data_IF_825778484652
#
_entry.id   IF_825778484652
#
_cell.length_a   1.000
_cell.length_b   1.000
_cell.length_c   1.000
_cell.angle_alpha   90.00
_cell.angle_beta   90.00
_cell.angle_gamma   90.00
#
_symmetry.space_group_name_H-M   'P 1'
#
loop_
_entity.id
_entity.type
_entity.pdbx_description
1 polymer ?
#
# COMPACT_ATOMS: atom_id res chain seq x y z
N UNK A 1 -2.29 8.00 -6.74
CA UNK A 1 -1.88 7.19 -8.00
C UNK A 1 -0.47 6.69 -7.11
N UNK A 2 -0.29 5.35 -7.21
CA UNK A 2 1.10 5.05 -6.72
C UNK A 2 2.24 5.06 -8.39
N UNK A 3 2.96 5.33 -7.94
CA UNK A 3 4.01 5.92 -8.68
C UNK A 3 4.96 4.73 -8.57
N UNK A 4 5.91 4.49 -9.95
CA UNK A 4 6.70 3.44 -9.84
C UNK A 4 8.07 4.55 -9.64
N UNK A 5 8.87 3.86 -8.82
CA UNK A 5 10.39 4.63 -8.15
C UNK A 5 11.31 4.62 -9.21
N UNK A 6 12.26 5.50 -9.64
CA UNK A 6 13.49 5.06 -9.88
C UNK A 6 14.28 4.08 -9.27
N UNK A 7 14.96 2.79 -9.92
CA UNK A 7 15.76 2.25 -9.30
C UNK A 7 15.46 0.90 -8.42
N UNK A 8 14.03 1.02 -8.85
CA UNK A 8 12.76 -0.35 -8.37
C UNK A 8 12.85 -1.50 -9.48
N UNK A 9 12.42 -2.51 -9.53
CA UNK A 9 12.55 -3.61 -10.72
C UNK A 9 10.74 -3.95 -10.26
N UNK A 10 10.07 -3.79 -11.32
CA UNK A 10 8.75 -3.82 -11.13
C UNK A 10 8.55 -5.67 -12.01
N UNK A 11 7.97 -6.34 -11.61
CA UNK A 11 7.74 -7.95 -12.50
C UNK A 11 5.72 -7.87 -12.80
N UNK A 12 5.20 -7.39 -13.48
CA UNK A 12 4.02 -8.33 -13.74
C UNK A 12 3.01 -7.00 -14.36
N UNK A 13 2.20 -7.09 -14.37
CA UNK A 13 1.09 -5.49 -14.66
C UNK A 13 0.12 -4.93 -13.71
N UNK A 14 0.12 -3.90 -13.27
CA UNK A 14 -0.21 -3.70 -12.24
C UNK A 14 -1.67 -4.07 -12.46
N UNK A 15 -2.96 -4.21 -11.57
CA UNK A 15 -4.08 -4.19 -11.43
C UNK A 15 -4.45 -3.38 -10.38
N UNK A 16 -5.92 -2.15 -11.18
CA UNK A 16 -6.28 -0.85 -10.70
C UNK A 16 -8.15 -1.37 -10.26
N UNK A 17 -8.59 -1.28 -9.69
CA UNK A 17 -10.41 -1.41 -9.62
C UNK A 17 -10.65 -0.57 -8.46
N UNK A 18 -11.54 0.27 -9.25
CA UNK A 18 -12.83 1.39 -8.16
C UNK A 18 -13.06 0.97 -7.02
N UNK A 19 -13.02 1.70 -6.44
CA UNK A 19 -13.54 1.19 -4.62
C UNK A 19 -14.99 1.92 -4.33
N UNK A 20 -14.52 3.37 -5.70
CA UNK A 20 -15.98 4.27 -5.47
C UNK A 20 -16.85 4.25 -6.10
N UNK A 21 -17.93 4.85 -6.28
CA UNK A 21 -18.80 4.70 -7.73
C UNK A 21 -18.43 5.82 -8.44
N UNK A 22 -18.03 6.85 -7.83
CA UNK A 22 -16.93 8.13 -8.90
C UNK A 22 -15.72 7.46 -9.05
N UNK A 23 -14.96 6.43 -9.01
CA UNK A 23 -13.98 6.32 -9.08
C UNK A 23 -12.79 7.13 -8.28
N UNK A 24 -13.08 8.38 -7.68
CA UNK A 24 -12.67 8.54 -6.82
C UNK A 24 -11.50 8.04 -5.69
N UNK A 25 -12.03 6.46 -5.31
CA UNK A 25 -11.17 5.53 -4.57
C UNK A 25 -10.83 4.63 -5.15
N UNK A 26 -9.50 3.92 -5.43
CA UNK A 26 -9.06 2.48 -6.10
C UNK A 26 -8.16 2.01 -5.15
N UNK A 27 -8.13 0.84 -5.57
CA UNK A 27 -7.47 -0.14 -4.62
C UNK A 27 -6.38 -0.49 -5.79
N UNK A 28 -5.36 -0.84 -5.93
CA UNK A 28 -4.24 -1.42 -6.60
C UNK A 28 -3.22 -2.08 -6.04
N UNK A 29 -2.82 -3.20 -6.99
CA UNK A 29 -1.37 -3.98 -6.97
C UNK A 29 -0.46 -4.14 -7.87
N UNK A 30 0.95 -3.87 -7.47
CA UNK A 30 1.72 -4.58 -8.01
C UNK A 30 2.41 -6.13 -7.40
N UNK A 31 2.08 -7.13 -8.37
CA UNK A 31 1.77 -8.13 -8.31
C UNK A 31 3.29 -8.89 -7.79
N UNK A 32 4.78 -7.54 -8.56
CA UNK A 32 5.79 -8.28 -7.48
C UNK A 32 6.66 -6.80 -8.08
N UNK A 33 7.07 -5.81 -6.58
CA UNK A 33 7.33 -5.19 -6.79
C UNK A 33 9.28 -5.58 -6.43
N UNK A 34 10.24 -5.15 -6.41
CA UNK A 34 11.56 -5.42 -5.53
C UNK A 34 12.37 -4.03 -5.27
N UNK A 35 12.57 -3.98 -3.82
CA UNK A 35 13.47 -2.97 -3.18
C UNK A 35 14.96 -3.47 -3.65
N UNK A 36 16.22 -2.54 -3.61
CA UNK A 36 16.89 -2.71 -3.50
C UNK A 36 17.60 -2.48 -2.01
N UNK A 37 17.59 -2.90 -1.33
CA UNK A 37 18.18 -2.15 -0.07
C UNK A 37 19.49 -2.82 0.55
N UNK A 38 20.52 -1.98 0.42
CA UNK A 38 21.80 -2.19 1.11
C UNK A 38 22.35 -3.56 -0.27
N UNK A 39 22.31 -3.92 -1.27
CA UNK A 39 22.57 -4.69 -2.38
C UNK A 39 21.69 -5.87 -2.48
N UNK A 40 20.73 -6.17 -0.95
CA UNK A 40 19.83 -7.17 -1.39
C UNK A 40 18.36 -6.74 -1.49
N UNK A 41 18.08 -7.73 -3.00
CA UNK A 41 16.79 -7.68 -3.25
C UNK A 41 15.65 -7.61 -2.16
N UNK A 42 14.70 -7.22 -1.94
CA UNK A 42 13.31 -6.93 -0.57
C UNK A 42 12.36 -7.32 -1.65
N UNK A 43 11.04 -8.38 -1.93
CA UNK A 43 10.73 -7.95 -2.97
C UNK A 43 8.77 -8.78 -2.41
N UNK A 44 7.83 -8.66 -3.16
CA UNK A 44 6.36 -9.25 -3.25
C UNK A 44 5.19 -8.28 -3.79
N UNK A 45 4.66 -8.66 -3.37
CA UNK A 45 3.59 -7.78 -3.66
C UNK A 45 3.01 -6.43 -2.91
N UNK A 46 2.98 -5.60 -3.42
CA UNK A 46 2.66 -3.87 -2.99
C UNK A 46 1.14 -3.68 -3.01
N UNK A 47 0.45 -3.73 -2.38
CA UNK A 47 -1.42 -3.52 -2.59
C UNK A 47 -0.99 -1.66 -1.93
N UNK A 48 -1.96 -0.90 -2.16
CA UNK A 48 -2.51 -0.05 -1.70
C UNK A 48 -3.91 0.21 -2.19
N UNK A 49 -4.26 1.87 -1.67
CA UNK A 49 -5.71 2.56 -2.16
C UNK A 49 -4.95 4.19 -2.30
N UNK A 50 -5.53 4.80 -3.11
CA UNK A 50 -5.38 5.93 -4.02
C UNK A 50 -6.56 6.51 -3.99
N UNK A 51 -6.61 7.75 -3.66
CA UNK A 51 -7.80 9.03 -3.35
C UNK A 51 -7.32 9.71 -4.68
N UNK A 52 -8.18 9.75 -5.63
CA UNK A 52 -7.70 10.76 -6.97
C UNK A 52 -6.71 9.97 -7.44
N UNK A 53 -5.55 11.25 -7.55
CA UNK A 53 -4.46 10.85 -7.82
C UNK A 53 -3.35 10.93 -6.95
N UNK A 54 -3.60 10.76 -5.28
CA UNK A 54 -2.75 10.57 -4.10
C UNK A 54 -2.84 9.23 -3.99
N UNK A 55 -1.74 8.50 -3.38
CA UNK A 55 -1.36 6.89 -2.87
C UNK A 55 -1.55 7.79 -1.19
N UNK A 56 -2.60 7.11 -0.67
CA UNK A 56 -3.07 6.99 0.50
C UNK A 56 -2.79 6.16 1.65
N UNK A 57 -2.88 4.75 0.97
CA UNK A 57 -2.68 3.61 2.00
C UNK A 57 -1.64 2.52 0.81
N UNK A 58 -0.68 2.24 1.66
CA UNK A 58 0.36 1.08 1.14
C UNK A 58 0.43 0.20 2.06
N UNK A 59 0.60 -0.79 1.42
CA UNK A 59 1.00 -2.17 2.31
C UNK A 59 2.24 -2.86 1.05
N UNK A 60 2.99 -2.60 1.75
CA UNK A 60 4.61 -3.38 1.29
C UNK A 60 4.78 -4.71 1.59
N UNK A 61 4.00 -5.78 1.02
CA UNK A 61 3.74 -7.38 1.34
C UNK A 61 4.86 -7.75 1.11
N UNK A 62 6.27 -7.80 1.58
CA UNK A 62 7.07 -8.41 1.13
C UNK A 62 8.14 -9.26 2.10
N UNK A 63 8.86 -9.93 1.35
CA UNK A 63 10.06 -10.83 2.02
C UNK A 63 10.89 -10.08 2.26
N UNK A 64 11.12 -10.21 4.36
CA UNK A 64 12.18 -9.59 4.81
C UNK A 64 12.19 -8.25 5.02
N UNK A 65 11.57 -8.06 5.86
CA UNK A 65 10.30 -8.16 6.19
C UNK A 65 9.39 -6.94 5.45
N UNK A 66 7.86 -7.68 5.39
CA UNK A 66 7.14 -6.80 4.84
C UNK A 66 6.73 -5.46 5.64
N UNK A 67 6.24 -4.39 5.40
CA UNK A 67 5.84 -3.19 6.31
C UNK A 67 4.46 -2.33 5.32
N UNK A 68 3.81 -1.54 6.18
CA UNK A 68 2.81 -0.98 5.62
C UNK A 68 2.92 1.01 6.27
N UNK A 69 2.23 1.50 5.52
CA UNK A 69 2.08 2.94 5.67
C UNK A 69 0.54 3.31 5.82
N UNK A 70 0.60 3.85 7.30
CA UNK A 70 -0.58 4.20 7.92
C UNK A 70 -0.57 6.09 7.99
N UNK A 71 -1.62 6.56 7.33
CA UNK A 71 -1.92 8.03 7.78
C UNK A 71 -1.71 9.35 6.57
N UNK A 72 -1.60 8.37 4.91
CA UNK A 72 -1.53 9.07 3.87
C UNK A 72 0.36 9.26 3.61
N UNK A 73 0.55 8.27 2.63
CA UNK A 73 1.54 8.47 1.77
C UNK A 73 1.94 8.83 1.52
N UNK A 74 1.57 9.49 0.44
CA UNK A 74 2.08 10.95 -0.50
C UNK A 74 2.11 11.71 0.12
N UNK A 75 0.94 12.53 1.23
CA UNK A 75 0.76 14.05 2.04
C UNK A 75 2.20 13.78 3.12
N UNK A 76 2.60 12.84 3.48
CA UNK A 76 3.96 12.97 4.50
C UNK A 76 4.99 13.25 4.08
N UNK A 77 5.17 13.50 2.83
CA UNK A 77 6.01 13.90 2.33
C UNK A 77 7.65 12.80 1.84
N UNK A 78 7.51 12.25 3.01
CA UNK A 78 8.86 11.16 3.26
C UNK A 78 8.21 9.66 3.50
N UNK A 79 8.72 9.03 2.62
CA UNK A 79 8.04 7.78 3.05
C UNK A 79 7.99 6.72 4.73
N UNK A 80 9.19 7.34 5.87
CA UNK A 80 9.36 6.83 6.77
C UNK A 80 8.70 7.57 7.91
N UNK A 81 7.63 8.63 7.82
CA UNK A 81 7.00 9.06 8.49
C UNK A 81 5.16 8.19 9.02
N UNK A 82 5.34 7.48 7.77
CA UNK A 82 4.01 6.45 7.48
C UNK A 82 4.63 5.53 7.80
N UNK A 83 5.68 4.90 8.37
CA UNK A 83 5.92 3.43 8.35
C UNK A 83 5.46 2.90 9.66
N UNK A 84 4.47 1.81 9.30
CA UNK A 84 4.25 0.99 10.52
C UNK A 84 4.30 -0.43 9.95
N UNK A 85 5.11 -1.46 11.14
CA UNK A 85 5.26 -2.97 11.04
C UNK A 85 4.26 -3.61 11.18
N UNK A 86 4.36 -4.65 10.16
CA UNK A 86 3.00 -5.39 10.30
C UNK A 86 2.82 -6.25 11.94
N UNK A 87 1.30 -6.69 12.16
CA UNK A 87 1.12 -7.23 13.35
C UNK A 87 2.38 -8.11 13.42
N UNK A 88 2.90 -8.70 15.14
CA UNK A 88 3.96 -9.82 15.12
C UNK A 88 3.20 -10.82 14.61
N UNK A 89 3.86 -11.69 13.65
CA UNK A 89 3.80 -12.94 13.94
C UNK A 89 3.35 -12.82 12.58
N UNK A 90 2.82 -12.47 11.51
CA UNK A 90 2.80 -12.26 10.53
C UNK A 90 3.94 -11.70 9.34
N UNK A 91 4.77 -12.84 9.07
CA UNK A 91 5.67 -13.08 8.22
C UNK A 91 5.69 -13.25 7.12
N UNK A 92 4.41 -14.40 6.97
CA UNK A 92 4.25 -14.76 5.24
C UNK A 92 3.40 -14.32 4.37
N UNK A 93 4.56 -13.70 2.92
CA UNK A 93 3.62 -13.07 1.98
C UNK A 93 2.42 -12.89 1.68
N UNK A 94 2.21 -14.65 1.51
CA UNK A 94 0.39 -14.82 1.66
C UNK A 94 -0.41 -14.16 2.30
N UNK A 95 0.04 -14.60 4.00
CA UNK A 95 -0.60 -13.70 5.11
C UNK A 95 -1.05 -12.26 5.61
N UNK A 96 0.47 -11.86 4.99
CA UNK A 96 0.60 -10.12 4.67
C UNK A 96 -0.83 -9.72 3.42
N UNK A 97 -0.75 -10.38 2.63
CA UNK A 97 -1.68 -10.10 1.45
C UNK A 97 -3.09 -10.30 1.94
N UNK A 98 -2.96 -11.63 2.59
CA UNK A 98 -4.63 -11.93 3.05
C UNK A 98 -5.14 -10.58 4.20
N UNK A 99 -4.02 -10.52 5.04
CA UNK A 99 -4.37 -9.07 6.07
C UNK A 99 -4.27 -7.87 5.55
N UNK A 100 -3.46 -7.61 4.61
CA UNK A 100 -3.59 -6.11 4.05
C UNK A 100 -5.54 -6.24 3.24
N UNK A 101 -5.88 -6.93 2.39
CA UNK A 101 -7.12 -6.67 1.87
C UNK A 101 -7.98 -6.80 2.94
N UNK A 102 -8.12 -7.51 4.34
CA UNK A 102 -9.02 -7.32 5.24
C UNK A 102 -8.72 -5.80 5.53
N UNK A 103 -7.88 -5.33 5.69
CA UNK A 103 -7.87 -3.82 6.11
C UNK A 103 -8.33 -2.57 5.59
N UNK A 104 -7.99 -3.03 3.88
CA UNK A 104 -8.64 -2.23 3.23
C UNK A 104 -10.37 -2.62 3.40
N UNK A 105 -10.80 -3.27 3.18
CA UNK A 105 -12.23 -4.25 2.98
C UNK A 105 -12.76 -3.39 4.36
N UNK A 106 -12.13 -3.72 5.53
CA UNK A 106 -12.65 -3.73 6.93
C UNK A 106 -12.67 -2.67 7.57
N UNK A 107 -11.49 -2.05 7.17
CA UNK A 107 -11.17 -0.45 7.80
C UNK A 107 -10.67 0.90 7.06
N UNK A 108 -10.77 0.40 5.66
CA UNK A 108 -10.61 1.38 5.01
C UNK A 108 -10.94 3.10 5.21
N UNK A 109 -12.05 3.19 5.54
CA UNK A 109 -12.71 4.31 5.81
C UNK A 109 -12.48 4.76 7.39
N UNK A 110 -12.08 4.34 8.25
CA UNK A 110 -10.83 4.70 8.94
C UNK A 110 -9.88 5.03 8.88
N UNK A 111 -9.00 4.03 7.76
CA UNK A 111 -7.82 4.63 7.81
C UNK A 111 -8.05 5.87 6.80
N UNK A 112 -8.94 5.64 6.14
CA UNK A 112 -8.94 7.40 4.83
C UNK A 112 -9.11 8.39 5.99
N UNK A 113 -10.02 8.20 6.75
CA UNK A 113 -9.99 9.31 7.62
C UNK A 113 -8.50 10.13 8.84
N UNK A 114 -8.19 8.89 9.37
CA UNK A 114 -6.60 9.36 9.93
C UNK A 114 -5.66 9.59 8.89
N UNK A 115 -5.58 9.20 7.73
CA UNK A 115 -4.68 10.29 6.46
C UNK A 115 -5.41 11.42 6.36
N UNK A 116 -6.58 12.04 6.48
CA UNK A 116 -7.30 13.18 5.99
C UNK A 116 -8.06 13.29 4.90
N UNK A 117 -8.75 12.40 4.53
CA UNK A 117 -9.44 11.96 3.81
C UNK A 117 -10.74 11.78 3.91
N UNK A 118 -11.61 12.86 4.47
CA UNK A 118 -13.04 12.24 5.01
C UNK A 118 -14.06 12.74 4.04
N UNK A 119 -13.79 12.74 3.23
CA UNK A 119 -14.75 12.97 1.78
C UNK A 119 -14.60 11.75 0.97
N UNK A 120 -13.47 11.12 1.32
CA UNK A 120 -13.33 9.68 0.35
C UNK A 120 -13.52 8.38 1.39
N UNK A 121 -14.05 8.77 2.39
CA UNK A 121 -14.01 7.74 3.51
C UNK A 121 -15.82 7.03 3.35
N UNK A 122 -16.84 7.77 2.88
CA UNK A 122 -18.16 7.33 2.78
C UNK A 122 -18.29 6.10 2.51
#
# INVERSE_FOLDING_TARGET
MATKIAGETYRGEAVTLPLSQDGQVSVYVWPCRILNVNGHGMGGPTIGVDVGNEEVIRYDCHDTPGHWHKGGYDKLGRPGNSHTDFPEGLVRVADQVEWALSQIKDNGSELLKIAEYDDAAG
#
